data_IF_457961460636
#
_entry.id   IF_457961460636
#
_cell.length_a   1.000
_cell.length_b   1.000
_cell.length_c   1.000
_cell.angle_alpha   90.00
_cell.angle_beta   90.00
_cell.angle_gamma   90.00
#
_symmetry.space_group_name_H-M   'P 1'
#
loop_
_entity.id
_entity.type
_entity.pdbx_description
1 polymer ?
#
# COMPACT_ATOMS: atom_id res chain seq x y z
N UNK A 1 9.26 18.80 18.75
CA UNK A 1 9.73 17.71 18.19
C UNK A 1 8.35 17.11 17.80
N UNK A 2 7.46 17.55 18.81
CA UNK A 2 5.68 16.87 18.23
C UNK A 2 4.68 17.49 17.20
N UNK A 3 5.46 18.44 16.89
CA UNK A 3 4.31 19.23 15.44
C UNK A 3 5.27 18.58 14.68
N UNK A 4 6.40 18.02 14.41
CA UNK A 4 6.96 17.41 12.92
C UNK A 4 6.39 15.88 13.12
N UNK A 5 6.63 15.31 14.11
CA UNK A 5 6.17 13.97 14.38
C UNK A 5 4.25 14.18 13.45
N UNK A 6 3.77 15.01 14.17
CA UNK A 6 2.32 15.16 13.63
C UNK A 6 2.30 15.22 12.32
N UNK A 7 3.08 16.57 11.93
CA UNK A 7 3.18 16.88 10.22
C UNK A 7 3.55 15.43 9.27
N UNK A 8 4.63 14.49 10.21
CA UNK A 8 4.97 13.37 8.96
C UNK A 8 3.67 12.21 9.32
N UNK A 9 2.99 12.24 10.20
CA UNK A 9 1.99 11.63 10.52
C UNK A 9 0.89 12.16 9.77
N UNK A 10 0.26 13.35 9.18
CA UNK A 10 -0.18 13.73 8.35
C UNK A 10 -0.42 13.56 6.97
N UNK A 11 1.00 13.85 6.72
CA UNK A 11 1.59 13.32 5.32
C UNK A 11 1.54 11.66 5.10
N UNK A 12 1.73 10.84 6.24
CA UNK A 12 1.74 9.58 5.78
C UNK A 12 -0.04 9.23 5.71
N UNK A 13 -0.86 9.93 6.53
CA UNK A 13 -2.29 9.87 6.23
C UNK A 13 -2.70 10.20 5.12
N UNK A 14 -2.27 11.19 4.56
CA UNK A 14 -2.55 11.70 3.10
C UNK A 14 -2.42 10.66 2.05
N UNK A 15 -0.71 10.12 2.01
CA UNK A 15 -0.26 9.30 1.10
C UNK A 15 -1.29 8.10 1.25
N UNK A 16 -1.82 7.29 2.29
CA UNK A 16 -2.60 6.23 2.62
C UNK A 16 -3.97 6.61 1.75
N UNK A 17 -4.22 7.69 1.98
CA UNK A 17 -5.98 8.13 1.89
C UNK A 17 -5.82 8.15 -0.09
N UNK A 18 -4.95 8.33 -0.12
CA UNK A 18 -4.70 8.90 -1.83
C UNK A 18 -4.51 7.07 -2.74
N UNK A 19 -3.60 5.94 -2.14
CA UNK A 19 -3.33 4.89 -2.51
C UNK A 19 -4.60 3.94 -2.01
N UNK A 20 -5.09 3.97 -0.85
CA UNK A 20 -6.21 2.90 -1.07
C UNK A 20 -7.42 3.16 -2.36
N UNK A 21 -7.57 3.89 -2.62
CA UNK A 21 -9.04 3.81 -3.76
C UNK A 21 -8.34 3.35 -4.75
N UNK A 22 -6.81 3.82 -5.32
CA UNK A 22 -6.27 3.47 -6.46
C UNK A 22 -6.02 1.89 -6.41
N UNK A 23 -5.37 1.28 -5.10
CA UNK A 23 -5.16 -0.24 -5.17
C UNK A 23 -6.78 -1.31 -5.35
N UNK A 24 -7.54 -0.38 -4.53
CA UNK A 24 -8.80 -1.54 -4.64
C UNK A 24 -9.19 -1.34 -6.10
N UNK A 25 -9.01 -0.47 -7.08
CA UNK A 25 -9.80 0.18 -8.38
C UNK A 25 -8.62 -1.68 -9.23
N UNK A 26 -7.41 -0.83 -8.90
CA UNK A 26 -6.58 -1.66 -9.48
C UNK A 26 -6.92 -3.02 -9.30
N UNK A 27 -6.15 -4.13 -8.13
CA UNK A 27 -7.37 -5.32 -7.42
C UNK A 27 -8.57 -5.84 -8.52
N UNK A 28 -9.66 -4.89 -8.25
CA UNK A 28 -10.81 -5.29 -9.14
C UNK A 28 -10.27 -5.69 -11.08
N UNK A 29 -10.00 -4.11 -11.41
CA UNK A 29 -9.17 -4.11 -12.91
C UNK A 29 -8.95 -5.81 -13.10
N UNK A 30 -7.27 -5.99 -11.80
CA UNK A 30 -6.82 -7.26 -12.56
C UNK A 30 -8.04 -8.39 -12.61
N UNK A 31 -8.81 -8.71 -11.50
CA UNK A 31 -9.20 -9.65 -11.45
C UNK A 31 -10.68 -9.88 -12.31
N UNK A 32 -11.49 -8.78 -12.52
CA UNK A 32 -12.28 -9.10 -13.55
C UNK A 32 -12.37 -8.25 -14.97
N UNK A 33 -11.56 -7.05 -14.77
CA UNK A 33 -11.54 -6.68 -16.50
C UNK A 33 -10.30 -7.73 -16.97
N UNK A 34 -8.84 -7.42 -16.56
CA UNK A 34 -7.88 -8.34 -16.86
C UNK A 34 -7.97 -10.09 -17.14
N UNK A 35 -9.25 -10.76 -16.39
CA UNK A 35 -9.25 -11.75 -15.84
C UNK A 35 -8.23 -12.81 -15.30
N UNK A 36 -7.07 -11.86 -14.67
CA UNK A 36 -6.36 -12.42 -13.98
C UNK A 36 -6.55 -13.61 -12.51
N UNK A 37 -6.04 -14.24 -12.02
CA UNK A 37 -6.11 -15.04 -11.25
C UNK A 37 -6.54 -14.27 -9.71
N UNK A 38 -7.71 -14.50 -9.17
CA UNK A 38 -7.41 -13.78 -7.57
C UNK A 38 -6.37 -14.60 -6.83
N UNK A 39 -5.66 -15.31 -6.96
CA UNK A 39 -4.93 -15.73 -5.90
C UNK A 39 -3.34 -14.99 -6.73
N UNK A 40 -3.18 -14.91 -7.59
CA UNK A 40 -1.89 -14.40 -8.41
C UNK A 40 -2.27 -12.96 -7.93
N UNK A 41 -3.12 -11.96 -8.06
CA UNK A 41 -3.18 -10.72 -7.68
C UNK A 41 -3.60 -10.68 -5.97
N UNK A 42 -3.78 -11.60 -5.21
CA UNK A 42 -3.58 -11.88 -3.57
C UNK A 42 -2.12 -11.95 -2.94
N UNK A 43 -1.63 -12.56 -3.70
CA UNK A 43 -0.06 -12.69 -3.86
C UNK A 43 0.89 -11.46 -3.78
N UNK A 44 0.18 -10.80 -4.93
CA UNK A 44 1.39 -9.51 -5.32
C UNK A 44 0.79 -8.30 -4.59
N UNK A 45 -0.57 -8.41 -4.47
CA UNK A 45 -1.00 -7.57 -2.98
C UNK A 45 -0.14 -7.57 -1.63
N UNK A 46 -0.22 -9.04 -1.31
CA UNK A 46 0.51 -9.04 -0.28
C UNK A 46 2.19 -8.79 0.27
N UNK A 47 2.62 -8.49 -0.83
CA UNK A 47 4.55 -8.36 -1.12
C UNK A 47 4.68 -7.20 0.15
N UNK A 48 3.94 -5.90 -0.64
CA UNK A 48 4.59 -4.68 0.29
C UNK A 48 4.62 -4.86 1.94
N UNK A 49 3.62 -5.84 2.22
CA UNK A 49 3.24 -5.86 3.68
C UNK A 49 4.34 -6.96 4.55
N UNK A 50 4.89 -8.36 3.41
CA UNK A 50 5.38 -9.54 3.44
C UNK A 50 7.26 -8.57 3.65
N UNK A 51 7.33 -7.55 2.96
CA UNK A 51 8.51 -6.74 2.64
C UNK A 51 8.78 -5.47 4.04
N UNK A 52 7.56 -5.13 4.63
CA UNK A 52 7.20 -4.10 5.51
C UNK A 52 8.53 -3.97 6.69
N UNK A 53 8.93 -4.83 7.38
CA UNK A 53 9.89 -4.96 7.96
C UNK A 53 11.46 -4.83 7.50
N UNK A 54 11.76 -5.07 6.30
CA UNK A 54 12.84 -4.61 5.95
C UNK A 54 13.21 -3.08 5.33
N UNK A 55 11.23 -2.40 5.32
CA UNK A 55 11.45 -0.84 5.31
C UNK A 55 12.09 -0.10 6.16
N UNK A 56 11.82 -0.72 7.35
CA UNK A 56 12.65 -0.07 8.68
C UNK A 56 13.90 0.05 8.29
N UNK A 57 14.37 -0.94 8.15
CA UNK A 57 16.33 -1.39 8.10
C UNK A 57 16.16 -0.13 7.12
N UNK A 58 15.70 -0.08 5.74
CA UNK A 58 15.88 1.13 4.72
C UNK A 58 15.96 2.86 5.23
N UNK A 59 14.91 2.81 6.28
CA UNK A 59 14.19 4.08 6.59
C UNK A 59 15.14 4.44 8.18
N UNK A 60 15.64 3.35 8.66
CA UNK A 60 16.85 3.61 10.19
C UNK A 60 17.90 4.64 9.48
#
# INVERSE_FOLDING_TARGET
MLRKRLQLGLIHVAVAMTLVPINSTLNRVMIKELALSATLVAIMASLPYLFSPIQVAIGA
#
